data_IF_490107060778
#
_entry.id   IF_490107060778
#
_cell.length_a   1.000
_cell.length_b   1.000
_cell.length_c   1.000
_cell.angle_alpha   90.00
_cell.angle_beta   90.00
_cell.angle_gamma   90.00
#
_symmetry.space_group_name_H-M   'P 1'
#
loop_
_entity.id
_entity.type
_entity.pdbx_description
1 polymer ?
#
# COMPACT_ATOMS: atom_id res chain seq x y z
N UNK A 1 49.48 -29.20 35.71
CA UNK A 1 49.61 -29.23 34.15
C UNK A 1 48.17 -28.90 33.48
N UNK A 2 47.86 -27.96 33.18
CA UNK A 2 46.53 -26.99 32.39
C UNK A 2 46.83 -27.63 30.71
N UNK A 3 46.00 -28.49 30.17
CA UNK A 3 45.66 -28.37 28.90
C UNK A 3 45.44 -27.27 28.67
N UNK A 4 46.37 -26.76 27.87
CA UNK A 4 46.18 -25.51 26.25
C UNK A 4 45.25 -26.09 25.90
N UNK A 5 43.78 -25.76 25.24
CA UNK A 5 43.10 -26.21 24.52
C UNK A 5 43.67 -24.90 23.19
N UNK A 6 44.15 -26.22 22.25
CA UNK A 6 44.31 -25.72 21.12
C UNK A 6 43.52 -24.77 20.29
N UNK A 7 43.88 -23.49 20.09
CA UNK A 7 42.89 -22.36 19.16
C UNK A 7 42.33 -23.26 17.97
N UNK A 8 41.25 -23.32 18.07
CA UNK A 8 40.89 -24.13 16.55
C UNK A 8 41.14 -23.17 15.31
N UNK A 9 41.31 -24.26 14.25
CA UNK A 9 41.65 -23.74 13.13
C UNK A 9 40.77 -22.62 12.41
N UNK A 10 41.40 -21.54 11.71
CA UNK A 10 40.60 -20.46 11.75
C UNK A 10 39.61 -20.68 10.33
N UNK A 11 39.86 -21.58 9.37
CA UNK A 11 38.85 -21.91 8.94
C UNK A 11 37.65 -23.02 9.49
N UNK A 12 38.02 -23.85 10.29
CA UNK A 12 37.07 -24.42 10.94
C UNK A 12 36.06 -23.60 11.77
N UNK A 13 36.52 -22.66 12.19
CA UNK A 13 36.03 -21.39 13.06
C UNK A 13 35.10 -20.37 12.27
N UNK A 14 35.59 -20.38 11.19
CA UNK A 14 34.46 -19.38 10.46
C UNK A 14 33.58 -20.33 9.56
N UNK A 15 33.34 -21.55 9.23
CA UNK A 15 32.92 -22.60 8.70
C UNK A 15 31.56 -22.41 10.42
N UNK A 16 31.97 -22.75 11.20
CA UNK A 16 31.05 -22.51 12.75
C UNK A 16 30.67 -21.76 12.48
N UNK A 17 30.93 -20.53 12.48
CA UNK A 17 30.04 -18.91 12.74
C UNK A 17 29.27 -19.25 11.76
N UNK A 18 29.37 -19.24 10.18
CA UNK A 18 28.67 -19.14 9.17
C UNK A 18 27.31 -20.34 9.69
N UNK A 19 27.50 -21.44 10.22
CA UNK A 19 26.37 -22.33 10.57
C UNK A 19 25.75 -21.48 11.66
N UNK A 20 26.03 -20.90 12.80
CA UNK A 20 25.78 -20.24 13.92
C UNK A 20 24.52 -19.31 12.92
N UNK A 21 25.24 -18.11 12.21
CA UNK A 21 24.30 -17.36 11.36
C UNK A 21 23.42 -17.67 10.71
N UNK A 22 23.08 -18.61 9.78
CA UNK A 22 22.27 -19.58 9.32
C UNK A 22 21.10 -19.45 10.33
N UNK A 23 21.56 -20.48 11.40
CA UNK A 23 20.48 -20.88 12.25
C UNK A 23 19.63 -19.84 13.04
N UNK A 24 20.31 -18.74 13.42
CA UNK A 24 19.83 -17.19 13.39
C UNK A 24 19.19 -16.47 12.44
N UNK A 25 19.14 -16.93 11.10
CA UNK A 25 18.78 -16.52 10.11
C UNK A 25 19.78 -14.78 9.65
N UNK A 26 20.71 -15.33 10.30
CA UNK A 26 21.42 -13.78 9.80
C UNK A 26 22.21 -14.10 8.49
N UNK A 27 21.43 -13.98 7.47
CA UNK A 27 22.08 -14.40 6.32
C UNK A 27 22.70 -13.04 5.60
N UNK A 28 22.39 -11.69 5.70
CA UNK A 28 23.37 -10.79 5.57
C UNK A 28 24.63 -11.26 6.15
N UNK A 29 24.97 -10.90 7.29
CA UNK A 29 25.85 -10.98 8.15
C UNK A 29 26.79 -12.36 7.53
N UNK A 30 26.21 -13.59 7.28
CA UNK A 30 26.47 -14.91 7.12
C UNK A 30 27.48 -14.62 5.75
N UNK A 31 26.77 -13.93 4.82
CA UNK A 31 27.20 -13.64 3.17
C UNK A 31 28.61 -12.48 3.10
N UNK A 32 28.92 -11.91 4.23
CA UNK A 32 29.51 -10.60 4.27
C UNK A 32 30.49 -11.16 5.16
N UNK A 33 30.21 -11.99 5.99
CA UNK A 33 31.61 -12.14 7.25
C UNK A 33 32.80 -11.86 6.81
N UNK A 34 33.67 -12.62 6.01
CA UNK A 34 34.98 -12.45 5.65
C UNK A 34 35.00 -11.23 5.39
N UNK A 35 34.28 -10.40 5.19
CA UNK A 35 34.60 -8.72 4.53
C UNK A 35 34.51 -8.20 5.73
N UNK A 36 33.58 -8.22 7.00
CA UNK A 36 33.94 -7.76 8.40
C UNK A 36 35.20 -8.00 8.78
N UNK A 37 35.59 -9.26 8.92
CA UNK A 37 36.44 -9.98 9.42
C UNK A 37 37.82 -9.17 9.26
N UNK A 38 38.20 -9.23 7.89
CA UNK A 38 38.62 -8.87 7.33
C UNK A 38 39.43 -7.08 7.12
N UNK A 39 38.07 -6.34 7.17
CA UNK A 39 37.68 -5.39 7.66
C UNK A 39 38.68 -4.59 8.98
N UNK A 40 37.96 -5.29 10.01
CA UNK A 40 38.59 -5.20 11.43
C UNK A 40 39.23 -5.43 11.79
N UNK A 41 40.08 -6.55 10.78
CA UNK A 41 41.77 -7.17 11.25
C UNK A 41 42.54 -5.62 10.68
N UNK A 42 42.23 -5.24 9.29
CA UNK A 42 43.02 -4.12 8.93
C UNK A 42 43.24 -2.89 9.53
N UNK A 43 41.91 -2.20 9.86
CA UNK A 43 41.51 -1.24 10.89
C UNK A 43 41.90 -1.19 11.71
N UNK A 44 42.22 -2.22 12.71
CA UNK A 44 42.60 -2.86 14.06
C UNK A 44 41.13 -2.49 14.76
N UNK A 45 40.18 -2.44 14.53
CA UNK A 45 38.94 -1.89 15.09
C UNK A 45 38.89 -2.92 16.18
N UNK A 46 37.75 -1.82 17.41
CA UNK A 46 37.57 -2.62 18.79
C UNK A 46 36.43 -3.74 18.29
N UNK A 47 36.41 -4.73 19.08
CA UNK A 47 35.68 -5.55 19.01
C UNK A 47 34.23 -5.02 19.25
N UNK A 48 33.75 -4.22 19.66
CA UNK A 48 32.62 -3.40 19.57
C UNK A 48 32.07 -2.75 18.76
N UNK A 49 32.73 -2.11 18.04
CA UNK A 49 33.07 -1.21 16.67
C UNK A 49 32.38 -2.61 15.76
N UNK A 50 33.17 -3.82 15.39
CA UNK A 50 33.04 -4.59 14.64
C UNK A 50 31.51 -5.02 14.80
N UNK A 51 30.74 -5.46 16.11
CA UNK A 51 29.44 -6.34 16.37
C UNK A 51 28.66 -4.84 15.72
N UNK A 52 28.72 -3.68 16.31
CA UNK A 52 27.91 -2.89 15.98
C UNK A 52 27.56 -2.40 14.42
N UNK A 53 28.76 -2.61 13.50
CA UNK A 53 28.75 -2.56 12.17
C UNK A 53 27.33 -3.92 11.73
N UNK A 54 28.41 -5.13 12.45
CA UNK A 54 27.62 -6.21 11.59
C UNK A 54 26.04 -6.38 11.91
N UNK A 55 25.78 -6.08 13.41
CA UNK A 55 24.48 -5.70 13.44
C UNK A 55 23.47 -4.36 12.84
N UNK A 56 23.74 -3.56 12.89
CA UNK A 56 23.42 -2.49 12.36
C UNK A 56 22.85 -2.75 11.01
N UNK A 57 23.88 -3.52 10.07
CA UNK A 57 23.87 -3.60 8.78
C UNK A 57 22.71 -4.65 8.66
N UNK A 58 23.30 -5.59 9.52
CA UNK A 58 21.89 -7.03 9.28
C UNK A 58 20.63 -6.74 9.73
N UNK A 59 20.40 -5.42 10.91
CA UNK A 59 19.19 -4.82 11.22
C UNK A 59 18.38 -3.81 10.30
N UNK A 60 19.17 -3.26 9.17
CA UNK A 60 18.94 -2.58 8.51
C UNK A 60 18.29 -3.58 7.52
N UNK A 61 18.87 -4.29 7.03
CA UNK A 61 18.30 -5.37 6.16
C UNK A 61 17.25 -5.91 6.33
N UNK A 62 17.01 -6.26 7.64
CA UNK A 62 15.76 -6.93 8.58
C UNK A 62 14.61 -6.13 8.21
N UNK A 63 14.75 -4.36 8.60
CA UNK A 63 13.82 -3.67 8.13
C UNK A 63 13.28 -3.56 7.19
N UNK A 64 14.30 -3.33 6.06
CA UNK A 64 13.80 -3.03 4.78
C UNK A 64 13.09 -5.01 3.88
N UNK A 65 13.94 -5.49 4.21
CA UNK A 65 13.09 -6.87 4.26
C UNK A 65 11.28 -7.03 4.66
N UNK A 66 11.30 -6.26 5.87
CA UNK A 66 10.25 -6.11 6.42
C UNK A 66 9.02 -5.37 5.83
N UNK A 67 9.49 -4.05 5.15
CA UNK A 67 9.08 -3.13 4.39
C UNK A 67 8.32 -4.07 2.87
N UNK A 68 9.18 -4.41 2.59
CA UNK A 68 8.80 -4.61 1.20
C UNK A 68 7.80 -5.48 1.45
N UNK A 69 8.18 -7.23 2.26
CA UNK A 69 6.97 -7.85 2.76
C UNK A 69 5.53 -7.44 3.07
N UNK A 70 5.58 -5.99 4.10
CA UNK A 70 4.56 -5.36 4.34
C UNK A 70 3.68 -4.44 2.60
N UNK A 71 4.62 -4.21 1.81
CA UNK A 71 4.11 -3.32 0.87
C UNK A 71 3.38 -4.68 -0.47
N UNK A 72 4.33 -5.84 -0.48
CA UNK A 72 4.04 -7.17 -1.40
C UNK A 72 2.29 -7.30 -0.54
N UNK A 73 2.26 -7.65 0.59
CA UNK A 73 0.79 -8.43 1.27
C UNK A 73 0.04 -6.98 1.34
N UNK A 74 0.63 -5.86 0.87
CA UNK A 74 -0.68 -4.98 0.99
C UNK A 74 -1.68 -4.91 -0.37
N UNK A 75 -1.25 -5.78 -1.50
CA UNK A 75 -1.81 -5.93 -2.52
C UNK A 75 -2.33 -4.52 -3.29
N UNK A 76 -0.81 -3.17 -3.22
CA UNK A 76 -1.05 -2.34 -3.76
C UNK A 76 -0.74 -2.66 -5.48
N UNK A 77 -1.32 -2.32 -6.10
CA UNK A 77 -0.91 -2.44 -7.77
C UNK A 77 -0.34 -1.44 -8.15
N UNK A 78 0.44 -0.78 -7.28
CA UNK A 78 1.49 0.33 -8.38
C UNK A 78 2.31 1.02 -7.13
N UNK A 79 3.42 1.40 -6.71
CA UNK A 79 4.10 2.18 -5.73
C UNK A 79 4.20 3.58 -6.49
N UNK A 80 3.06 4.03 -5.97
CA UNK A 80 2.75 5.92 -6.23
C UNK A 80 3.73 6.47 -4.57
N UNK A 81 4.07 7.87 -5.33
CA UNK A 81 3.90 8.48 -3.92
C UNK A 81 4.36 9.65 -3.99
N UNK A 82 4.03 10.55 -2.77
CA UNK A 82 3.51 12.15 -2.88
C UNK A 82 4.51 12.55 -3.48
N UNK A 83 5.55 12.49 -3.70
CA UNK A 83 6.66 13.02 -4.80
C UNK A 83 6.27 13.01 -6.14
N UNK A 84 6.25 11.88 -6.44
CA UNK A 84 5.81 11.61 -7.78
C UNK A 84 4.46 11.58 -8.64
N UNK A 85 3.30 12.87 -7.71
CA UNK A 85 2.13 13.29 -8.07
C UNK A 85 2.18 14.43 -9.02
N UNK A 86 1.87 14.58 -9.82
CA UNK A 86 1.83 16.45 -10.56
C UNK A 86 0.89 16.93 -10.14
N UNK A 87 1.42 17.95 -9.44
CA UNK A 87 0.93 19.13 -8.61
C UNK A 87 0.79 19.82 -9.74
N UNK A 88 1.71 20.44 -10.66
CA UNK A 88 2.02 21.70 -11.71
C UNK A 88 0.01 21.17 -12.43
N UNK A 89 -0.39 19.82 -12.49
CA UNK A 89 -1.82 19.40 -13.44
C UNK A 89 -2.94 19.10 -12.34
N UNK A 90 -2.98 19.55 -11.20
CA UNK A 90 -3.88 19.73 -10.43
C UNK A 90 -4.08 21.22 -9.56
N UNK A 91 -4.25 22.14 -9.77
CA UNK A 91 -3.45 23.29 -9.33
C UNK A 91 -4.69 23.60 -8.48
N UNK A 92 -6.06 23.20 -8.37
CA UNK A 92 -7.04 22.97 -7.31
C UNK A 92 -6.95 22.44 -6.01
N UNK A 93 -6.20 21.70 -6.13
CA UNK A 93 -5.65 20.66 -4.27
C UNK A 93 -4.54 21.08 -3.85
N UNK A 94 -5.05 21.57 -2.58
CA UNK A 94 -4.09 22.16 -1.49
C UNK A 94 -3.12 20.89 -1.07
N UNK A 95 -2.15 21.35 -2.00
CA UNK A 95 -0.58 20.47 -1.19
C UNK A 95 -0.29 20.26 -0.18
N UNK A 96 -0.52 21.36 0.60
CA UNK A 96 -0.41 20.80 2.18
C UNK A 96 -1.47 20.37 2.93
N UNK A 97 -2.54 19.96 2.56
CA UNK A 97 -3.63 19.64 3.02
C UNK A 97 -3.21 18.19 2.60
N UNK A 98 -2.90 17.91 1.73
CA UNK A 98 -2.37 16.07 1.58
C UNK A 98 -0.94 15.36 1.96
N UNK A 99 -0.01 16.55 1.94
CA UNK A 99 1.21 16.62 2.94
C UNK A 99 0.91 15.90 4.55
N UNK A 100 0.15 16.98 4.61
CA UNK A 100 -0.62 16.89 6.26
C UNK A 100 -1.32 15.35 6.01
N UNK A 101 -2.05 14.89 5.16
CA UNK A 101 -2.63 13.31 5.32
C UNK A 101 -1.84 12.65 5.01
N UNK A 102 -0.55 13.22 4.63
CA UNK A 102 0.30 11.77 4.21
C UNK A 102 1.28 11.63 5.84
N UNK A 103 0.95 12.31 6.56
CA UNK A 103 1.77 11.70 8.04
C UNK A 103 0.96 10.92 8.67
N UNK A 104 -0.12 10.68 7.69
CA UNK A 104 -0.61 9.33 8.41
C UNK A 104 -1.33 9.40 9.87
N UNK A 105 -1.40 10.77 10.46
CA UNK A 105 -1.90 10.85 11.65
C UNK A 105 -3.28 10.04 11.93
N UNK A 106 -3.92 10.63 11.17
CA UNK A 106 -5.71 9.98 10.96
C UNK A 106 -5.68 8.89 11.25
N UNK A 107 -4.78 7.79 10.85
CA UNK A 107 -4.94 6.50 10.95
C UNK A 107 -4.14 5.75 12.33
N UNK A 108 -3.26 6.45 13.21
CA UNK A 108 -3.28 6.58 14.29
C UNK A 108 -4.55 6.52 15.27
N UNK A 109 -5.25 8.08 14.52
CA UNK A 109 -6.34 7.59 15.46
C UNK A 109 -7.92 7.22 14.90
N UNK A 110 -7.53 6.26 14.12
CA UNK A 110 -8.82 5.38 13.67
C UNK A 110 -9.56 6.18 12.58
N UNK A 111 -9.28 7.28 12.46
CA UNK A 111 -10.26 8.13 11.40
C UNK A 111 -10.25 7.46 9.78
N UNK A 112 -11.19 7.96 9.13
CA UNK A 112 -11.52 7.45 7.50
C UNK A 112 -10.82 9.00 6.93
N UNK A 113 -10.92 8.54 5.63
CA UNK A 113 -10.39 9.20 4.39
C UNK A 113 -11.03 9.04 3.82
N UNK A 114 -11.76 9.68 2.82
CA UNK A 114 -12.61 9.97 1.38
C UNK A 114 -12.17 10.89 0.60
N UNK A 115 -12.19 10.43 -0.76
CA UNK A 115 -11.82 10.94 -1.73
C UNK A 115 -12.37 11.06 -2.60
N UNK A 116 -13.22 12.22 -3.09
CA UNK A 116 -13.75 12.12 -4.01
C UNK A 116 -13.59 13.15 -5.27
N UNK A 117 -14.50 12.68 -6.30
CA UNK A 117 -13.91 13.26 -7.97
C UNK A 117 -14.30 13.00 -8.92
N UNK A 118 -13.99 13.23 -9.85
CA UNK A 118 -14.04 12.96 -11.11
C UNK A 118 -13.17 11.92 -11.70
N UNK A 119 -12.82 10.91 -12.47
CA UNK A 119 -12.08 9.85 -13.29
C UNK A 119 -10.75 10.69 -13.86
N UNK A 120 -9.86 10.14 -13.68
CA UNK A 120 -8.16 10.63 -13.72
C UNK A 120 -8.07 11.45 -12.63
N UNK A 121 -8.38 12.12 -12.13
CA UNK A 121 -8.01 13.48 -10.79
C UNK A 121 -6.82 13.45 -10.19
N UNK A 122 -6.61 11.94 -10.20
CA UNK A 122 -4.99 11.36 -9.06
C UNK A 122 -5.63 10.99 -7.72
N UNK A 123 -6.87 10.81 -6.96
CA UNK A 123 -7.62 9.89 -5.87
C UNK A 123 -6.71 8.44 -6.08
N UNK A 124 -6.60 7.60 -7.03
CA UNK A 124 -6.50 6.44 -6.27
C UNK A 124 -4.60 6.53 -6.27
N UNK A 125 -3.94 7.50 -7.03
CA UNK A 125 -2.52 7.95 -6.83
C UNK A 125 -2.25 8.43 -5.32
N UNK A 126 -3.42 8.90 -4.98
CA UNK A 126 -2.73 9.77 -3.44
C UNK A 126 -3.08 8.44 -2.52
N UNK A 127 -3.78 7.69 -2.42
CA UNK A 127 -4.77 6.60 -1.89
C UNK A 127 -3.45 5.22 -1.70
N UNK A 128 -2.81 5.09 -3.03
CA UNK A 128 -1.69 4.34 -3.08
C UNK A 128 -0.42 4.98 -2.44
N UNK A 129 -0.08 6.05 -2.45
CA UNK A 129 1.13 6.66 -2.17
C UNK A 129 0.73 6.96 -0.33
N UNK A 130 -0.76 7.10 0.48
CA UNK A 130 -0.52 7.01 1.67
C UNK A 130 -0.36 5.19 2.14
N UNK A 131 -1.16 4.48 1.18
CA UNK A 131 -0.62 3.25 1.79
C UNK A 131 0.65 2.52 1.58
N UNK A 132 1.48 2.90 0.36
CA UNK A 132 2.66 2.85 0.62
C UNK A 132 3.56 3.48 1.56
N UNK A 133 3.16 4.25 2.07
CA UNK A 133 3.42 5.47 3.21
C UNK A 133 3.47 4.72 4.49
N UNK A 134 1.98 3.91 4.81
CA UNK A 134 2.04 3.59 5.53
C UNK A 134 2.64 2.04 6.02
N UNK A 135 2.92 1.39 4.41
CA UNK A 135 3.44 0.07 4.91
C UNK A 135 5.13 0.30 5.29
N UNK A 136 5.39 1.78 5.19
CA UNK A 136 7.35 1.97 5.16
C UNK A 136 7.09 2.30 6.97
N UNK A 137 6.51 2.87 7.47
CA UNK A 137 6.01 2.89 8.92
C UNK A 137 5.37 2.13 9.38
N UNK A 138 5.57 1.09 9.10
CA UNK A 138 5.22 -0.61 9.82
C UNK A 138 3.78 -0.61 9.66
N UNK A 139 3.29 0.12 9.12
CA UNK A 139 1.50 -0.56 9.53
C UNK A 139 1.08 -1.12 8.81
N UNK A 140 0.05 -2.14 8.77
CA UNK A 140 -0.71 -3.31 8.32
C UNK A 140 -1.60 -2.64 7.05
N UNK A 141 -1.90 -2.77 6.16
CA UNK A 141 -2.32 -2.28 5.02
C UNK A 141 -2.78 -3.16 4.10
N UNK A 142 -4.16 -2.75 3.36
CA UNK A 142 -4.48 -3.97 2.21
C UNK A 142 -5.24 -2.87 1.54
N UNK A 143 -4.97 -3.24 0.18
CA UNK A 143 -6.03 -2.73 -1.11
C UNK A 143 -6.80 -3.07 -1.55
N UNK A 144 -7.68 -3.18 -1.85
CA UNK A 144 -8.83 -3.57 -2.89
C UNK A 144 -9.80 -2.47 -3.28
N UNK A 145 -9.84 -3.06 -4.56
CA UNK A 145 -11.04 -2.02 -5.82
C UNK A 145 -12.43 -2.39 -4.94
N UNK A 146 -13.46 -1.58 -4.70
CA UNK A 146 -15.05 -2.09 -4.29
C UNK A 146 -15.56 -3.11 -5.03
N UNK A 147 -15.59 -3.13 -5.93
CA UNK A 147 -16.10 -4.48 -6.50
C UNK A 147 -15.40 -5.97 -6.15
N UNK A 148 -13.89 -5.90 -6.04
CA UNK A 148 -12.73 -6.81 -5.88
C UNK A 148 -12.84 -7.61 -4.43
N UNK A 149 -13.45 -6.46 -3.66
CA UNK A 149 -13.27 -6.70 -2.23
C UNK A 149 -15.15 -7.40 -1.85
N UNK A 150 -16.15 -7.07 -3.04
CA UNK A 150 -17.26 -7.32 -2.73
C UNK A 150 -17.62 -8.59 -3.17
N UNK A 151 -16.86 -9.14 -4.16
CA UNK A 151 -17.18 -10.47 -4.95
C UNK A 151 -16.29 -11.31 -3.98
N UNK A 152 -15.02 -11.22 -3.25
CA UNK A 152 -14.20 -11.60 -2.01
C UNK A 152 -15.48 -11.83 -1.36
N UNK A 153 -15.84 -10.83 -0.92
CA UNK A 153 -17.64 -11.52 0.02
C UNK A 153 -18.23 -12.30 -0.07
N UNK A 154 -18.72 -11.79 -1.44
CA UNK A 154 -20.02 -12.72 -1.95
C UNK A 154 -19.52 -14.29 -2.16
N UNK A 155 -18.11 -14.72 -2.47
CA UNK A 155 -17.64 -15.97 -2.56
C UNK A 155 -17.47 -16.56 -1.01
N UNK A 156 -17.23 -15.64 0.11
CA UNK A 156 -17.71 -16.16 1.21
C UNK A 156 -18.65 -16.79 1.58
N UNK A 157 -19.83 -15.99 1.42
CA UNK A 157 -21.17 -16.74 1.69
C UNK A 157 -21.51 -18.30 0.57
N UNK A 158 -21.18 -18.26 -0.53
CA UNK A 158 -21.21 -19.22 -1.45
C UNK A 158 -20.94 -20.38 -0.32
N UNK A 159 -19.53 -20.38 -0.30
CA UNK A 159 -18.54 -21.71 0.71
C UNK A 159 -18.44 -21.20 1.61
N UNK A 160 -19.16 -20.44 2.86
CA UNK A 160 -19.38 -20.10 3.85
C UNK A 160 -18.40 -20.27 4.88
N UNK A 161 -17.25 -19.40 4.11
CA UNK A 161 -16.26 -18.56 4.87
C UNK A 161 -16.19 -17.33 5.07
N UNK A 162 -17.44 -16.75 4.40
CA UNK A 162 -17.71 -15.46 4.75
C UNK A 162 -17.35 -14.53 5.71
N UNK A 163 -17.07 -15.03 7.28
CA UNK A 163 -16.73 -14.52 8.46
C UNK A 163 -15.04 -14.47 8.55
N UNK A 164 -14.59 -15.31 8.48
CA UNK A 164 -13.11 -15.83 8.26
C UNK A 164 -12.38 -14.81 7.07
N UNK A 165 -13.25 -14.29 6.43
CA UNK A 165 -12.90 -13.53 5.09
C UNK A 165 -13.24 -11.93 5.21
N UNK A 166 -14.37 -11.63 6.24
CA UNK A 166 -14.67 -10.38 6.77
C UNK A 166 -13.77 -9.83 7.81
N UNK A 167 -13.05 -11.37 8.41
CA UNK A 167 -12.43 -11.03 9.80
C UNK A 167 -11.25 -10.12 8.91
N UNK A 168 -10.76 -10.94 7.77
CA UNK A 168 -9.56 -10.51 7.38
C UNK A 168 -9.02 -9.27 6.42
N UNK A 169 -10.60 -8.84 6.06
CA UNK A 169 -10.77 -7.49 5.81
C UNK A 169 -10.91 -6.61 6.72
N UNK A 170 -11.10 -7.12 7.87
CA UNK A 170 -11.30 -6.20 8.87
C UNK A 170 -9.73 -5.85 9.67
N UNK A 171 -9.18 -6.79 9.64
CA UNK A 171 -7.68 -6.95 10.43
C UNK A 171 -6.64 -6.00 9.85
N UNK A 172 -6.68 -5.12 8.85
CA UNK A 172 -5.05 -4.23 8.84
C UNK A 172 -5.48 -2.57 8.98
N UNK A 173 -4.46 -2.33 9.63
CA UNK A 173 -4.39 -0.53 10.51
C UNK A 173 -5.44 0.46 9.64
N UNK A 174 -5.06 0.24 7.90
CA UNK A 174 -5.43 0.87 6.86
C UNK A 174 -5.92 -0.24 5.99
N UNK A 175 -7.03 0.28 5.83
CA UNK A 175 -7.97 -0.32 4.34
C UNK A 175 -8.01 0.62 3.36
N UNK A 176 -7.71 0.05 2.02
CA UNK A 176 -7.89 1.24 0.64
C UNK A 176 -8.91 0.66 0.26
N UNK A 177 -10.25 1.09 -0.04
CA UNK A 177 -11.41 0.18 -0.92
C UNK A 177 -11.41 1.56 -2.38
N UNK A 178 -10.55 1.06 -3.14
CA UNK A 178 -10.67 2.25 -4.12
C UNK A 178 -12.07 1.81 -5.37
N UNK A 179 -11.96 2.81 -6.33
CA UNK A 179 -13.21 2.86 -7.19
C UNK A 179 -14.59 2.77 -6.79
N UNK A 180 -15.24 2.89 -5.39
CA UNK A 180 -16.25 2.47 -5.18
C UNK A 180 -17.53 3.81 -5.97
N UNK A 181 -18.31 2.95 -6.67
CA UNK A 181 -19.11 3.70 -7.87
C UNK A 181 -18.92 3.46 -9.05
N UNK A 182 -18.15 2.26 -9.26
CA UNK A 182 -17.25 1.50 -10.41
C UNK A 182 -17.73 0.51 -10.45
N UNK A 183 -18.03 0.25 -11.79
CA UNK A 183 -18.41 -1.78 -11.95
C UNK A 183 -20.01 -1.58 -11.46
N UNK A 184 -20.51 -3.07 -12.22
CA UNK A 184 -21.68 -3.36 -11.57
C UNK A 184 -21.66 -4.15 -10.07
N UNK A 185 -22.24 -3.95 -9.47
CA UNK A 185 -22.47 -5.04 -7.99
C UNK A 185 -23.39 -6.00 -8.64
N UNK A 186 -22.88 -7.31 -8.33
CA UNK A 186 -23.82 -8.58 -9.04
C UNK A 186 -24.89 -8.50 -8.13
N UNK A 187 -26.56 -8.25 -8.19
CA UNK A 187 -26.87 -8.58 -7.65
C UNK A 187 -27.68 -9.75 -7.65
N UNK A 188 -27.87 -10.26 -6.31
CA UNK A 188 -28.66 -11.79 -6.82
C UNK A 188 -30.01 -11.75 -5.51
N UNK A 189 -30.78 -12.41 -5.53
CA UNK A 189 -32.51 -12.40 -5.14
C UNK A 189 -31.81 -12.79 -3.66
N UNK A 190 -31.29 -13.79 -3.25
CA UNK A 190 -31.48 -14.01 -2.36
C UNK A 190 -30.36 -14.10 -1.18
N UNK A 191 -29.28 -12.78 -1.67
CA UNK A 191 -27.97 -12.80 -0.85
C UNK A 191 -27.88 -11.57 -0.28
N UNK A 192 -27.50 -10.77 0.81
CA UNK A 192 -27.23 -9.25 1.41
C UNK A 192 -26.84 -8.52 0.17
N UNK A 193 -27.22 -7.29 -0.17
CA UNK A 193 -26.73 -6.34 -0.92
C UNK A 193 -25.79 -5.92 -0.91
N UNK A 194 -24.78 -5.50 -1.89
CA UNK A 194 -23.70 -5.00 -1.46
C UNK A 194 -23.53 -3.90 -0.46
N UNK A 195 -24.66 -2.66 -0.23
CA UNK A 195 -25.06 -1.85 0.85
C UNK A 195 -24.37 -3.01 1.68
N UNK A 196 -25.28 -3.80 1.88
CA UNK A 196 -25.39 -4.33 3.42
C UNK A 196 -23.60 -5.10 3.91
N UNK A 197 -23.26 -5.72 2.50
CA UNK A 197 -21.54 -5.91 2.57
C UNK A 197 -20.81 -5.07 2.62
N UNK A 198 -20.93 -3.67 2.20
CA UNK A 198 -20.48 -2.65 2.55
C UNK A 198 -20.34 -2.22 4.38
N UNK A 199 -21.57 -2.39 4.36
CA UNK A 199 -21.93 -1.64 5.73
C UNK A 199 -21.24 -2.61 6.75
N UNK A 200 -21.60 -3.69 7.12
CA UNK A 200 -20.94 -5.00 7.84
C UNK A 200 -19.32 -4.60 8.28
N UNK A 201 -18.44 -4.21 7.02
CA UNK A 201 -17.34 -4.25 6.85
C UNK A 201 -16.60 -2.91 7.39
N UNK A 202 -17.62 -1.99 7.22
CA UNK A 202 -17.07 -0.50 7.61
C UNK A 202 -17.58 -0.53 9.11
N UNK A 203 -18.80 -0.87 9.61
CA UNK A 203 -19.62 -1.28 11.18
C UNK A 203 -18.40 -2.05 11.88
N UNK A 204 -17.68 -2.77 11.43
CA UNK A 204 -16.92 -3.56 12.37
C UNK A 204 -15.62 -3.05 11.97
N UNK A 205 -15.23 -1.88 11.69
CA UNK A 205 -13.66 -1.42 11.34
C UNK A 205 -13.71 0.23 12.17
N UNK A 206 -15.40 0.39 12.18
CA UNK A 206 -15.36 1.71 12.67
C UNK A 206 -15.14 1.75 14.27
N UNK A 207 -14.15 2.86 14.65
CA UNK A 207 -13.61 3.24 16.07
C UNK A 207 -12.58 1.92 16.16
N UNK A 208 -12.34 1.43 15.28
CA UNK A 208 -10.94 -0.05 15.68
C UNK A 208 -9.73 0.05 14.76
N UNK A 209 -10.02 1.13 12.86
CA UNK A 209 -9.32 0.64 12.34
C UNK A 209 -9.66 2.11 11.49
N UNK A 210 -8.59 2.62 10.35
CA UNK A 210 -8.81 3.74 9.89
C UNK A 210 -9.61 2.85 8.27
N UNK A 211 -9.94 3.70 7.34
CA UNK A 211 -10.44 3.10 6.05
C UNK A 211 -10.55 4.34 5.57
N UNK A 212 -9.76 4.32 4.29
CA UNK A 212 -9.58 5.22 3.12
C UNK A 212 -10.20 5.09 1.79
N UNK A 213 -11.22 5.40 1.33
CA UNK A 213 -12.25 5.11 -0.20
C UNK A 213 -12.22 6.44 -1.19
N UNK A 214 -11.86 5.90 -2.44
CA UNK A 214 -12.05 6.99 -3.22
C UNK A 214 -13.47 6.24 -4.21
N UNK A 215 -13.81 7.46 -4.95
CA UNK A 215 -15.61 7.90 -5.30
C UNK A 215 -15.42 8.53 -6.48
N UNK A 216 -15.79 8.15 -7.84
CA UNK A 216 -16.23 8.97 -8.76
C UNK A 216 -17.59 9.70 -8.68
N UNK A 217 -18.15 8.76 -7.74
CA UNK A 217 -19.88 9.19 -7.61
C UNK A 217 -19.28 10.33 -6.33
N UNK A 218 -20.57 11.59 -6.52
CA UNK A 218 -20.86 12.42 -4.64
C UNK A 218 -21.51 11.21 -4.04
N UNK A 219 -21.09 11.31 -2.92
CA UNK A 219 -21.74 10.91 -1.70
C UNK A 219 -23.37 10.56 -1.68
N UNK A 220 -23.75 12.09 -2.45
CA UNK A 220 -25.71 11.60 -2.46
C UNK A 220 -25.72 10.92 -3.37
N UNK A 221 -24.76 10.23 -4.25
CA UNK A 221 -25.16 9.16 -5.50
C UNK A 221 -25.27 7.75 -5.06
N UNK A 222 -24.41 7.49 -4.21
CA UNK A 222 -24.30 6.26 -3.06
C UNK A 222 -25.71 5.30 -3.22
N UNK A 223 -26.56 5.96 -2.68
CA UNK A 223 -28.08 5.13 -3.00
C UNK A 223 -28.15 4.10 -3.62
N UNK A 224 -28.09 4.88 -5.11
CA UNK A 224 -28.56 4.19 -6.55
C UNK A 224 -27.52 3.69 -6.67
N UNK A 225 -26.19 3.66 -6.63
CA UNK A 225 -25.06 2.65 -6.62
C UNK A 225 -25.09 1.44 -5.79
N UNK A 226 -25.17 1.41 -4.35
CA UNK A 226 -25.53 0.53 -3.82
C UNK A 226 -26.80 -0.42 -3.56
N UNK A 227 -28.10 0.13 -4.29
CA UNK A 227 -29.28 -0.41 -4.26
C UNK A 227 -30.00 -0.53 -3.09
N UNK A 228 -29.71 -0.01 -2.09
CA UNK A 228 -30.37 0.09 -0.96
C UNK A 228 -30.48 1.30 -0.26
N UNK A 229 -31.19 2.63 -0.17
CA UNK A 229 -31.11 3.55 0.06
C UNK A 229 -31.13 3.65 1.60
N UNK A 230 -31.81 3.20 2.21
CA UNK A 230 -31.54 3.13 3.64
C UNK A 230 -30.26 2.71 4.60
N UNK A 231 -29.88 1.28 3.97
CA UNK A 231 -28.50 1.47 4.11
C UNK A 231 -26.96 1.71 3.88
N UNK A 232 -27.51 2.35 3.08
CA UNK A 232 -26.42 3.59 1.91
C UNK A 232 -26.18 5.00 2.86
N UNK A 233 -27.67 5.41 3.32
CA UNK A 233 -27.48 6.44 4.56
C UNK A 233 -27.02 6.26 5.77
N UNK A 234 -27.50 4.70 5.98
CA UNK A 234 -26.13 4.24 7.65
C UNK A 234 -24.83 4.34 7.13
N UNK A 235 -24.53 4.26 6.11
CA UNK A 235 -22.95 3.82 5.67
C UNK A 235 -22.65 5.51 5.71
N UNK A 236 -23.05 6.03 5.00
CA UNK A 236 -23.13 7.97 4.70
C UNK A 236 -22.64 8.79 6.43
N UNK A 237 -23.95 8.44 7.30
CA UNK A 237 -23.80 8.90 8.60
C UNK A 237 -22.65 8.15 9.20
N UNK A 238 -22.25 7.05 9.52
CA UNK A 238 -20.99 6.58 10.19
C UNK A 238 -19.66 7.95 9.63
N UNK A 239 -19.70 7.49 8.05
CA UNK A 239 -18.92 8.37 7.37
C UNK A 239 -18.64 9.61 7.60
N UNK A 240 -19.87 10.10 8.38
CA UNK A 240 -19.66 11.66 8.26
C UNK A 240 -19.26 11.99 9.44
N UNK A 241 -19.42 11.05 10.86
CA UNK A 241 -19.14 11.37 11.91
C UNK A 241 -17.29 11.31 11.89
N UNK A 242 -16.80 10.97 11.36
CA UNK A 242 -15.11 10.34 11.44
C UNK A 242 -13.98 10.76 10.38
N UNK A 243 -14.64 10.87 9.15
CA UNK A 243 -13.73 11.08 7.45
C UNK A 243 -13.78 11.85 7.49
N UNK A 244 -12.28 12.18 7.42
CA UNK A 244 -11.94 13.54 6.63
C UNK A 244 -12.37 13.47 5.05
N UNK A 245 -12.14 14.67 4.54
CA UNK A 245 -12.96 14.66 3.42
C UNK A 245 -12.43 15.53 2.11
N UNK A 246 -11.62 14.90 1.18
CA UNK A 246 -10.82 15.41 0.19
C UNK A 246 -11.83 15.88 -1.13
N UNK A 247 -12.31 16.46 -1.65
CA UNK A 247 -12.82 16.55 -2.83
C UNK A 247 -11.49 17.03 -3.77
N UNK A 248 -11.46 16.58 -4.98
CA UNK A 248 -10.42 16.62 -6.43
C UNK A 248 -11.49 16.93 -7.39
N UNK A 249 -11.30 18.26 -7.94
CA UNK A 249 -11.80 18.60 -9.18
C UNK A 249 -11.01 19.21 -9.85
N UNK A 250 -10.52 19.01 -11.17
CA UNK A 250 -9.78 19.44 -11.91
C UNK A 250 -10.28 18.20 -12.93
N UNK A 251 -8.71 18.36 -14.01
CA UNK A 251 -8.63 17.50 -15.46
C UNK A 251 -8.40 16.19 -15.03
N UNK A 252 -8.90 15.39 -16.47
CA UNK A 252 -8.25 13.97 -16.09
C UNK A 252 -6.47 13.79 -16.70
N UNK A 253 -6.10 13.72 -15.97
CA UNK A 253 -4.57 13.67 -16.02
C UNK A 253 -4.52 12.21 -17.01
N UNK A 254 -5.34 10.80 -16.93
CA UNK A 254 -5.16 9.61 -17.95
C UNK A 254 -5.27 10.57 -19.52
N UNK A 255 -6.32 11.17 -19.67
CA UNK A 255 -7.25 12.12 -20.92
C UNK A 255 -5.49 12.67 -21.73
N UNK A 256 -4.69 13.77 -20.41
CA UNK A 256 -3.68 14.27 -21.06
C UNK A 256 -3.13 13.81 -21.91
N UNK A 257 -2.81 12.59 -20.67
CA UNK A 257 -1.16 11.91 -20.83
C UNK A 257 -1.72 10.94 -22.63
N UNK A 258 -3.14 10.70 -22.36
CA UNK A 258 -3.45 10.22 -23.84
C UNK A 258 -3.40 10.73 -24.99
N UNK A 259 -3.70 12.67 -24.82
CA UNK A 259 -3.71 13.25 -26.12
C UNK A 259 -2.25 13.75 -26.26
N UNK A 260 -1.78 13.67 -25.12
CA UNK A 260 0.21 13.49 -25.21
C UNK A 260 0.92 12.73 -25.96
N UNK A 261 0.74 11.43 -25.97
CA UNK A 261 0.63 10.34 -26.49
C UNK A 261 0.26 10.49 -28.31
N UNK A 262 -0.38 10.30 -28.53
CA UNK A 262 -1.53 11.47 -29.86
C UNK A 262 -1.18 11.65 -30.88
N UNK A 263 -0.64 13.12 -29.93
CA UNK A 263 0.12 14.49 -30.57
C UNK A 263 1.32 13.78 -30.72
N UNK A 264 2.03 12.93 -30.30
CA UNK A 264 3.98 12.57 -30.03
C UNK A 264 3.95 11.18 -31.91
N UNK A 265 2.37 10.61 -31.85
CA UNK A 265 2.62 9.54 -32.88
C UNK A 265 2.20 9.78 -34.03
N UNK A 266 1.34 11.30 -34.04
CA UNK A 266 0.81 11.88 -35.10
C UNK A 266 1.96 12.52 -36.09
N UNK A 267 2.47 13.15 -34.93
CA UNK A 267 4.04 14.19 -35.38
C UNK A 267 5.06 13.00 -36.46
N UNK A 268 5.22 11.86 -35.76
CA UNK A 268 5.77 10.77 -36.84
C UNK A 268 5.29 10.67 -38.17
N UNK A 269 4.30 10.70 -38.87
CA UNK A 269 3.85 10.53 -40.26
C UNK A 269 5.43 11.49 -41.37
N UNK A 270 6.38 10.25 -41.75
CA UNK A 270 7.25 11.28 -42.87
C UNK A 270 6.20 11.61 -43.55
N UNK A 271 6.59 12.83 -44.13
CA UNK A 271 6.60 13.36 -45.96
C UNK A 271 6.66 12.64 -46.75
N UNK A 272 5.45 12.44 -47.21
CA UNK A 272 5.15 11.64 -48.42
C UNK A 272 6.20 11.82 -49.50
N UNK A 273 7.62 11.68 -50.07
CA UNK A 273 8.29 11.92 -50.69
C UNK A 273 7.91 11.89 -52.59
N UNK A 274 7.00 12.42 -52.74
CA UNK A 274 6.97 12.69 -54.60
C UNK A 274 7.54 13.30 -55.20
N UNK A 275 8.86 12.97 -55.37
CA UNK A 275 9.18 13.16 -56.68
C UNK A 275 9.40 12.43 -57.74
N UNK A 276 8.37 12.64 -58.80
CA UNK A 276 8.08 12.42 -60.07
C UNK A 276 8.45 12.86 -60.76
N UNK A 277 8.92 12.53 -62.10
CA UNK A 277 10.19 12.94 -63.07
C UNK A 277 9.55 13.87 -63.85
#
# INVERSE_FOLDING_TARGET
MGRQRDAPDPGEMLERLRRHLAVLGLTHTSEHLEVYLDWATRERVAPSALLDRVFGEQAQVKAERRIERRITMSGLPERKTLEGFDWAFQPGLDRSVVMELGNLAWVGRQEDLILTGKSGTGKSHLLMAFGLRACQQGLSVRYARCVDLLDDLYAGLADGSYHTRLKRWCAPALLIIDDVGLGQVKKREDEPTAAHTLYNLLDRRHTHAATAITSNLKLSAWDRYLGDPTVAAAILDRLAMRALRLDIDGPSYRQHVGQERARQHGAATPADDTTDP
#
